data_IF_575576654581
#
_entry.id   IF_575576654581
#
_cell.length_a   1.000
_cell.length_b   1.000
_cell.length_c   1.000
_cell.angle_alpha   90.00
_cell.angle_beta   90.00
_cell.angle_gamma   90.00
#
_symmetry.space_group_name_H-M   'P 1'
#
loop_
_entity.id
_entity.type
_entity.pdbx_description
1 polymer ?
#
# COMPACT_ATOMS: atom_id res chain seq x y z
N UNK A 1 10.36 12.27 -29.08
CA UNK A 1 10.62 11.26 -27.38
C UNK A 1 9.60 11.52 -27.05
N UNK A 2 9.02 10.09 -26.40
CA UNK A 2 7.51 10.07 -25.42
C UNK A 2 6.56 8.76 -25.88
N UNK A 3 7.18 7.48 -26.43
CA UNK A 3 6.45 6.76 -26.76
C UNK A 3 6.85 5.32 -25.65
N UNK A 4 7.12 5.77 -24.82
CA UNK A 4 7.77 4.43 -23.61
C UNK A 4 6.99 4.02 -22.57
N UNK A 5 5.97 5.43 -22.10
CA UNK A 5 5.47 5.07 -20.45
C UNK A 5 4.04 4.07 -21.09
N UNK A 6 3.41 3.86 -21.60
CA UNK A 6 2.13 3.29 -21.51
C UNK A 6 2.31 1.94 -21.62
N UNK A 7 3.68 1.15 -21.57
CA UNK A 7 3.58 -0.59 -21.88
C UNK A 7 3.86 -1.13 -20.73
N UNK A 8 2.21 -1.42 -20.59
CA UNK A 8 2.07 -2.14 -18.98
C UNK A 8 1.97 -1.76 -17.43
N UNK A 9 1.06 -1.18 -17.30
CA UNK A 9 0.59 -1.02 -15.96
C UNK A 9 -0.64 -2.07 -15.70
N UNK A 10 -0.03 -3.12 -15.50
CA UNK A 10 -0.71 -4.59 -15.36
C UNK A 10 -0.87 -4.80 -13.81
N UNK A 11 -2.25 -5.47 -13.66
CA UNK A 11 -2.27 -5.61 -11.91
C UNK A 11 -1.43 -6.65 -11.34
N UNK A 12 -0.93 -5.89 -10.29
CA UNK A 12 0.80 -6.74 -9.75
C UNK A 12 -0.23 -7.02 -8.66
N UNK A 13 0.25 -8.24 -8.36
CA UNK A 13 -0.29 -8.78 -6.85
C UNK A 13 1.09 -8.36 -5.78
N UNK A 14 -0.02 -7.83 -4.80
CA UNK A 14 1.05 -7.30 -3.58
C UNK A 14 0.68 -7.57 -2.04
N UNK A 15 1.75 -6.96 -1.20
CA UNK A 15 1.60 -7.25 -0.27
C UNK A 15 1.67 -5.78 0.97
N UNK A 16 0.32 -5.67 1.33
CA UNK A 16 0.61 -4.25 2.03
C UNK A 16 0.52 -4.24 3.67
N UNK A 17 1.44 -3.84 4.20
CA UNK A 17 1.99 -3.92 5.73
C UNK A 17 1.34 -2.55 6.36
N UNK A 18 0.40 -2.35 6.97
CA UNK A 18 0.03 -1.45 8.40
C UNK A 18 0.74 -1.09 9.59
N UNK A 19 1.50 0.06 9.72
CA UNK A 19 1.51 -0.27 11.47
C UNK A 19 1.60 1.02 11.88
N UNK A 20 1.33 0.98 13.40
CA UNK A 20 0.94 2.58 13.95
C UNK A 20 2.42 3.16 14.14
N UNK A 21 2.39 4.31 13.97
CA UNK A 21 4.00 5.46 14.58
C UNK A 21 3.38 6.07 15.81
N UNK A 22 4.72 6.75 16.01
CA UNK A 22 4.29 7.36 17.61
C UNK A 22 3.44 8.76 16.93
N UNK A 23 3.02 9.20 16.32
CA UNK A 23 2.28 10.26 15.93
C UNK A 23 0.80 10.14 15.90
N UNK A 24 -0.21 10.27 16.65
CA UNK A 24 -1.81 9.87 16.21
C UNK A 24 -2.09 10.11 15.06
N UNK A 25 -3.12 9.26 14.52
CA UNK A 25 -3.85 9.28 13.04
C UNK A 25 -2.62 8.75 11.88
N UNK A 26 -1.24 8.86 12.13
CA UNK A 26 -0.23 8.89 11.24
C UNK A 26 0.12 7.27 11.47
N UNK A 27 -0.07 6.50 10.25
CA UNK A 27 0.31 5.05 9.81
C UNK A 27 1.84 5.02 8.83
N UNK A 28 2.27 4.28 9.15
CA UNK A 28 3.10 3.71 8.26
C UNK A 28 2.69 2.93 7.34
N UNK A 29 3.03 2.84 6.01
CA UNK A 29 2.41 1.76 5.45
C UNK A 29 3.40 1.37 4.15
N UNK A 30 3.27 0.11 4.13
CA UNK A 30 5.19 -0.72 2.86
C UNK A 30 4.11 -1.81 2.22
N UNK A 31 4.40 -1.68 0.98
CA UNK A 31 4.01 -2.36 -0.25
C UNK A 31 4.87 -3.29 -1.07
N UNK A 32 4.46 -4.24 -1.17
CA UNK A 32 6.17 -5.57 -1.77
C UNK A 32 4.76 -6.34 -2.96
N UNK A 33 5.67 -6.13 -4.31
CA UNK A 33 5.42 -6.61 -5.04
C UNK A 33 5.99 -8.52 -5.04
N UNK A 34 4.48 -8.66 -5.18
CA UNK A 34 5.02 -10.75 -5.42
C UNK A 34 5.54 -11.03 -4.34
N UNK A 35 4.56 -11.17 -2.55
CA UNK A 35 4.88 -12.06 -1.46
C UNK A 35 5.95 -11.64 -0.64
N UNK A 36 6.25 -11.82 0.63
CA UNK A 36 6.98 -11.16 1.44
C UNK A 36 8.56 -11.90 1.12
N UNK A 37 8.41 -13.46 0.24
CA UNK A 37 9.77 -14.15 0.14
C UNK A 37 10.66 -14.24 -1.31
N UNK A 38 9.76 -12.77 -2.53
CA UNK A 38 11.09 -12.82 -3.31
C UNK A 38 11.21 -11.46 -3.41
N UNK A 39 12.39 -11.25 -3.55
CA UNK A 39 12.87 -9.48 -3.52
C UNK A 39 13.02 -8.83 -5.02
N UNK A 40 11.85 -8.95 -5.81
CA UNK A 40 11.57 -8.43 -7.03
C UNK A 40 11.48 -7.05 -7.38
N UNK A 41 10.32 -6.71 -5.91
CA UNK A 41 11.04 -4.82 -6.53
C UNK A 41 10.03 -4.60 -4.70
N UNK A 42 10.65 -3.62 -4.41
CA UNK A 42 9.70 -3.17 -3.30
C UNK A 42 9.27 -1.80 -3.28
N UNK A 43 8.25 -1.56 -2.64
CA UNK A 43 7.80 -0.45 -2.94
C UNK A 43 7.77 0.63 -1.11
N UNK A 44 8.53 1.45 -1.55
CA UNK A 44 8.98 2.23 -0.43
C UNK A 44 7.72 2.60 0.60
N UNK A 45 8.35 2.22 1.69
CA UNK A 45 7.47 3.14 2.88
C UNK A 45 6.81 4.55 3.29
N UNK A 46 5.81 4.53 3.41
CA UNK A 46 4.96 5.56 3.25
C UNK A 46 4.88 6.02 4.63
N UNK A 47 4.91 7.27 5.17
CA UNK A 47 4.04 7.91 6.25
C UNK A 47 3.00 9.00 6.15
N UNK A 48 1.76 7.99 6.36
CA UNK A 48 0.77 8.97 6.14
C UNK A 48 -0.60 8.88 6.68
N UNK A 49 -0.91 9.86 6.69
CA UNK A 49 -2.93 9.89 7.60
C UNK A 49 -3.44 8.56 7.27
N UNK A 50 -3.67 8.01 8.31
CA UNK A 50 -5.03 6.53 8.33
C UNK A 50 -5.72 7.03 7.40
N UNK A 51 -6.60 8.18 7.94
CA UNK A 51 -7.97 8.71 6.91
C UNK A 51 -7.46 8.57 5.35
N UNK A 52 -6.39 9.26 5.32
CA UNK A 52 -6.26 9.45 3.45
C UNK A 52 -6.02 8.14 2.90
N UNK A 53 -5.47 7.18 3.26
CA UNK A 53 -4.97 5.99 3.25
C UNK A 53 -6.11 5.26 2.87
N UNK A 54 -6.94 5.46 3.76
CA UNK A 54 -8.16 4.27 3.80
C UNK A 54 -9.25 5.04 3.15
N UNK A 55 -9.23 6.37 2.45
CA UNK A 55 -9.97 6.43 1.47
C UNK A 55 -9.59 6.07 0.01
N UNK A 56 -8.00 6.02 -0.23
CA UNK A 56 -7.28 5.46 -1.45
C UNK A 56 -7.52 3.93 -1.58
N UNK A 57 -7.24 3.17 -0.53
CA UNK A 57 -7.53 1.92 -0.07
C UNK A 57 -9.31 1.33 -0.72
N UNK A 58 -10.09 2.19 -0.51
CA UNK A 58 -11.78 2.09 -0.28
C UNK A 58 -11.93 2.17 -1.61
N UNK A 59 -11.21 3.39 -2.39
CA UNK A 59 -11.48 4.08 -3.76
C UNK A 59 -10.77 3.74 -4.60
N UNK A 60 -10.01 3.38 -4.80
CA UNK A 60 -8.95 2.90 -6.46
C UNK A 60 -8.83 1.55 -6.43
N UNK A 61 -8.49 0.66 -4.63
CA UNK A 61 -7.92 -0.40 -4.49
C UNK A 61 -9.37 -1.19 -4.31
N UNK A 62 -10.53 -0.94 -4.32
CA UNK A 62 -11.39 -1.76 -3.66
C UNK A 62 -11.50 -2.54 -2.16
N UNK A 63 -10.54 -2.25 -1.35
CA UNK A 63 -10.59 -3.01 -0.63
C UNK A 63 -11.87 -2.43 0.40
N UNK A 64 -12.43 -4.19 1.13
CA UNK A 64 -13.47 -3.67 1.94
C UNK A 64 -14.14 -3.42 2.98
N UNK A 65 -14.19 -2.23 3.12
CA UNK A 65 -14.75 -1.74 4.52
C UNK A 65 -14.33 -2.42 5.66
N UNK A 66 -15.15 -3.67 5.89
CA UNK A 66 -14.66 -4.42 7.12
C UNK A 66 -13.08 -5.26 7.16
N UNK A 67 -12.76 -5.15 6.04
CA UNK A 67 -11.13 -5.13 6.39
C UNK A 67 -10.65 -4.01 6.91
N UNK A 68 -10.31 -3.03 6.12
CA UNK A 68 -10.16 -1.65 6.87
C UNK A 68 -10.51 -1.10 8.02
N UNK A 69 -11.23 -1.47 8.91
CA UNK A 69 -12.10 -1.57 9.82
C UNK A 69 -10.93 -2.20 11.04
N UNK A 70 -10.56 -3.69 10.56
CA UNK A 70 -9.76 -4.45 11.19
C UNK A 70 -8.46 -3.96 11.23
N UNK A 71 -7.64 -3.51 10.01
CA UNK A 71 -7.25 -3.44 9.64
C UNK A 71 -6.72 -1.75 11.28
N UNK A 72 -7.91 -1.02 10.98
CA UNK A 72 -7.36 0.00 12.24
C UNK A 72 -7.56 -0.14 13.88
N UNK A 73 -8.43 -1.52 13.80
CA UNK A 73 -8.41 -1.94 15.13
C UNK A 73 -7.24 -2.37 15.77
N UNK A 74 -6.47 -3.23 15.03
CA UNK A 74 -5.23 -3.98 14.97
C UNK A 74 -3.88 -3.34 15.21
N UNK A 75 -3.75 -2.08 13.79
CA UNK A 75 -2.38 -0.77 14.62
C UNK A 75 -2.96 0.20 15.23
N UNK A 76 -4.24 0.59 15.83
CA UNK A 76 -4.38 0.92 17.30
C UNK A 76 -3.88 0.39 18.49
N UNK A 77 -4.20 -0.90 18.22
CA UNK A 77 -3.67 -1.90 19.34
C UNK A 77 -1.91 -2.04 19.37
N UNK A 78 -1.55 -1.45 18.15
CA UNK A 78 -0.08 -1.59 18.36
C UNK A 78 0.26 -3.07 17.66
N UNK A 79 -0.39 -3.29 16.99
CA UNK A 79 -0.26 -4.70 16.03
C UNK A 79 0.08 -4.39 14.55
N UNK A 80 1.01 -4.78 14.04
CA UNK A 80 1.00 -4.66 12.48
C UNK A 80 -0.21 -5.42 11.66
N UNK A 81 -0.65 -4.77 10.50
CA UNK A 81 -1.80 -5.59 10.06
C UNK A 81 -1.23 -5.38 8.63
N UNK A 82 -0.86 -7.15 7.71
CA UNK A 82 -0.16 -7.48 6.88
C UNK A 82 -1.95 -7.94 5.83
N UNK A 83 -2.10 -7.28 4.83
CA UNK A 83 -3.13 -7.85 3.87
C UNK A 83 -2.57 -8.09 2.53
N UNK A 84 -3.03 -8.95 1.81
CA UNK A 84 -2.64 -9.26 0.51
C UNK A 84 -3.77 -8.55 -0.63
N UNK A 85 -3.11 -7.68 -1.61
CA UNK A 85 -3.96 -6.72 -2.34
C UNK A 85 -3.58 -6.80 -4.04
N UNK A 86 -4.30 -6.80 -4.85
CA UNK A 86 -4.13 -6.40 -6.35
C UNK A 86 -4.04 -5.24 -6.57
N UNK A 87 -3.11 -4.48 -7.07
CA UNK A 87 -3.13 -2.79 -7.49
C UNK A 87 -2.62 -3.18 -8.82
N UNK A 88 -2.34 -1.54 -9.65
CA UNK A 88 -1.24 -1.38 -10.55
C UNK A 88 -0.07 -0.38 -10.12
N UNK A 89 0.84 -0.13 -10.33
CA UNK A 89 1.86 0.47 -10.18
C UNK A 89 1.72 1.86 -10.31
N UNK A 90 0.81 2.18 -11.36
CA UNK A 90 0.29 3.32 -11.38
C UNK A 90 -0.81 4.36 -10.27
N UNK A 91 -1.11 3.50 -9.49
CA UNK A 91 -2.26 3.48 -8.32
C UNK A 91 -1.46 3.77 -7.50
N UNK A 92 -0.37 3.41 -7.30
CA UNK A 92 0.61 3.12 -5.61
C UNK A 92 1.09 4.62 -6.09
N UNK A 93 1.75 4.59 -7.27
CA UNK A 93 2.38 6.43 -7.15
C UNK A 93 1.17 7.57 -6.96
N UNK A 94 0.00 7.34 -7.44
CA UNK A 94 -1.18 7.98 -6.94
C UNK A 94 -1.52 8.28 -5.53
N UNK A 95 -0.70 7.17 -4.77
CA UNK A 95 -0.95 6.57 -3.54
C UNK A 95 0.13 7.21 -2.87
N UNK A 96 0.96 7.76 -3.70
CA UNK A 96 2.57 8.33 -2.61
C UNK A 96 3.37 7.60 -2.45
N UNK A 97 3.25 6.31 -2.89
CA UNK A 97 4.70 5.22 -2.69
C UNK A 97 5.32 5.67 -4.10
N UNK A 98 6.73 4.99 -3.58
CA UNK A 98 7.35 4.89 -5.00
C UNK A 98 8.53 3.70 -5.05
N UNK A 99 8.57 3.14 -5.91
CA UNK A 99 9.14 1.90 -6.91
C UNK A 99 10.61 2.29 -5.91
N UNK A 100 11.28 1.23 -5.38
CA UNK A 100 12.57 0.63 -4.74
C UNK A 100 13.19 0.20 -6.27
N UNK A 101 13.74 1.06 -7.52
CA UNK A 101 14.73 0.33 -7.80
C UNK A 101 16.23 0.08 -7.26
N UNK A 102 16.29 -1.29 -7.02
CA UNK A 102 17.32 -2.07 -6.40
C UNK A 102 18.55 -1.63 -7.97
#
# INVERSE_FOLDING_TARGET
MSQLAEQFDEPVEMQLRIQRTAEPGVIMAIAWEGGYMTPGQGWITKFVQWVDLRRQLLEMVNIPRKTLDRAEKRFSEGHIFDMDMITRASQLQQMGFQRQTA
#
